data_IF_710423252536
#
_entry.id   IF_710423252536
#
_cell.length_a   1.000
_cell.length_b   1.000
_cell.length_c   1.000
_cell.angle_alpha   90.00
_cell.angle_beta   90.00
_cell.angle_gamma   90.00
#
_symmetry.space_group_name_H-M   'P 1'
#
loop_
_entity.id
_entity.type
_entity.pdbx_description
1 polymer ?
#
# COMPACT_ATOMS: atom_id res chain seq x y z
N UNK A 1 -20.22 -14.00 10.99
CA UNK A 1 -20.84 -14.61 9.61
C UNK A 1 -19.19 -15.23 8.52
N UNK A 2 -19.63 -16.22 7.96
CA UNK A 2 -18.49 -16.68 6.96
C UNK A 2 -17.46 -15.44 6.60
N UNK A 3 -17.62 -14.10 6.04
CA UNK A 3 -17.27 -13.20 6.35
C UNK A 3 -15.67 -13.04 7.32
N UNK A 4 -16.45 -12.54 8.30
CA UNK A 4 -15.48 -12.30 9.94
C UNK A 4 -14.63 -13.90 10.08
N UNK A 5 -15.28 -14.78 9.71
CA UNK A 5 -14.02 -16.12 9.46
C UNK A 5 -12.91 -15.91 8.17
N UNK A 6 -13.64 -15.52 7.56
CA UNK A 6 -12.28 -15.43 6.79
C UNK A 6 -11.13 -14.30 6.92
N UNK A 7 -12.05 -13.14 7.42
CA UNK A 7 -11.07 -12.31 7.66
C UNK A 7 -10.30 -12.36 8.87
N UNK A 8 -10.76 -12.79 9.89
CA UNK A 8 -9.52 -13.88 11.02
C UNK A 8 -8.90 -14.71 10.81
N UNK A 9 -8.95 -15.64 9.66
CA UNK A 9 -7.96 -16.45 8.92
C UNK A 9 -6.87 -15.57 8.43
N UNK A 10 -7.68 -14.60 7.84
CA UNK A 10 -6.24 -13.62 6.91
C UNK A 10 -5.24 -12.95 7.80
N UNK A 11 -5.64 -12.56 8.92
CA UNK A 11 -5.13 -11.84 9.89
C UNK A 11 -3.93 -13.01 10.58
N UNK A 12 -4.54 -14.00 11.27
CA UNK A 12 -3.64 -15.05 11.43
C UNK A 12 -2.77 -15.79 10.47
N UNK A 13 -3.16 -15.32 9.16
CA UNK A 13 -1.95 -15.73 7.95
C UNK A 13 -0.87 -15.22 8.19
N UNK A 14 -0.86 -13.47 8.08
CA UNK A 14 -0.57 -12.13 8.68
C UNK A 14 0.56 -12.19 9.30
N UNK A 15 -0.13 -12.31 10.99
CA UNK A 15 0.72 -12.72 12.00
C UNK A 15 1.65 -14.50 11.38
N UNK A 16 1.71 -15.36 10.68
CA UNK A 16 2.04 -16.61 10.74
C UNK A 16 3.24 -15.72 9.03
N UNK A 17 2.89 -15.23 8.42
CA UNK A 17 4.05 -14.38 7.46
C UNK A 17 5.26 -13.60 8.30
N UNK A 18 4.78 -12.92 9.51
CA UNK A 18 5.53 -12.40 9.90
C UNK A 18 6.24 -13.04 11.06
N UNK A 19 6.10 -14.23 11.40
CA UNK A 19 6.62 -15.09 12.44
C UNK A 19 8.24 -16.31 11.71
N UNK A 20 7.44 -16.35 10.41
CA UNK A 20 7.94 -17.54 9.60
C UNK A 20 8.67 -16.73 8.63
N UNK A 21 8.77 -15.99 8.13
CA UNK A 21 9.48 -15.13 7.41
C UNK A 21 9.67 -16.42 6.02
N UNK A 22 10.80 -16.41 5.61
CA UNK A 22 11.10 -16.83 4.10
C UNK A 22 10.59 -18.56 4.04
N UNK A 23 10.48 -18.83 5.62
CA UNK A 23 9.91 -20.81 5.38
C UNK A 23 8.30 -19.96 4.43
N UNK A 24 7.55 -19.20 4.19
CA UNK A 24 6.61 -19.16 3.71
C UNK A 24 6.68 -19.10 1.59
N UNK A 25 7.84 -19.03 1.85
CA UNK A 25 7.97 -19.51 0.12
C UNK A 25 7.49 -20.44 -0.33
N UNK A 26 7.44 -22.03 0.48
CA UNK A 26 6.89 -22.86 0.07
C UNK A 26 5.52 -22.98 0.06
N UNK A 27 4.28 -22.23 0.63
CA UNK A 27 3.02 -21.90 0.47
C UNK A 27 2.98 -20.99 -0.38
N UNK A 28 3.83 -19.92 -0.57
CA UNK A 28 3.35 -18.59 -0.95
C UNK A 28 2.15 -18.77 -2.81
N UNK A 29 2.84 -19.70 -3.73
CA UNK A 29 1.88 -19.74 -5.14
C UNK A 29 0.41 -20.15 -4.65
N UNK A 30 0.38 -21.05 -3.61
CA UNK A 30 -1.09 -21.52 -3.36
C UNK A 30 -2.01 -20.43 -2.36
N UNK A 31 -1.33 -19.69 -1.94
CA UNK A 31 -2.32 -18.51 -1.00
C UNK A 31 -1.99 -17.53 -1.51
N UNK A 32 -0.96 -16.73 -2.88
CA UNK A 32 -1.50 -15.87 -3.39
C UNK A 32 -2.36 -16.61 -5.16
N UNK A 33 -2.85 -17.58 -5.48
CA UNK A 33 -3.82 -18.07 -6.10
C UNK A 33 -5.04 -17.79 -5.63
N UNK A 34 -5.12 -18.30 -4.12
CA UNK A 34 -6.98 -17.97 -3.59
C UNK A 34 -6.77 -16.80 -3.44
N UNK A 35 -5.86 -15.92 -3.28
CA UNK A 35 -6.21 -14.36 -2.95
C UNK A 35 -6.81 -14.16 -4.25
N UNK A 36 -5.77 -13.86 -5.40
CA UNK A 36 -6.60 -13.78 -6.54
C UNK A 36 -7.97 -14.02 -6.80
N UNK A 37 -8.03 -15.26 -6.88
CA UNK A 37 -9.23 -15.91 -6.94
C UNK A 37 -10.04 -15.23 -6.20
N UNK A 38 -10.45 -14.22 -5.09
CA UNK A 38 -11.14 -13.97 -4.50
C UNK A 38 -11.46 -12.34 -4.85
N UNK A 39 -10.14 -11.90 -5.85
CA UNK A 39 -10.85 -10.70 -6.37
C UNK A 39 -11.29 -10.70 -7.54
N UNK A 40 -11.37 -11.71 -8.26
CA UNK A 40 -12.46 -12.24 -9.29
C UNK A 40 -13.90 -11.94 -9.02
N UNK A 41 -14.01 -12.52 -7.60
CA UNK A 41 -15.89 -12.06 -7.49
C UNK A 41 -15.84 -10.65 -6.99
N UNK A 42 -16.83 -10.51 -7.63
CA UNK A 42 -17.21 -8.87 -7.82
C UNK A 42 -18.12 -8.54 -6.40
N UNK A 43 -18.80 -9.62 -6.21
CA UNK A 43 -19.46 -9.50 -4.86
C UNK A 43 -19.04 -9.94 -3.86
N UNK A 44 -17.95 -10.08 -3.45
CA UNK A 44 -16.59 -10.14 -2.13
C UNK A 44 -16.82 -8.62 -1.75
N UNK A 45 -17.21 -9.26 -0.32
CA UNK A 45 -17.67 -7.74 0.69
C UNK A 45 -16.01 -6.98 0.65
N UNK A 46 -15.98 -5.46 0.61
CA UNK A 46 -14.85 -4.42 0.66
C UNK A 46 -14.42 -4.63 1.73
N UNK A 47 -14.39 -5.05 2.81
CA UNK A 47 -13.89 -5.47 3.72
C UNK A 47 -12.81 -6.76 3.91
N UNK A 48 -13.51 -7.79 3.46
CA UNK A 48 -12.39 -8.47 3.64
C UNK A 48 -11.32 -8.50 1.92
N UNK A 49 -12.09 -7.35 0.88
CA UNK A 49 -10.81 -7.18 0.07
C UNK A 49 -9.65 -6.47 0.84
N UNK A 50 -10.46 -5.43 1.38
CA UNK A 50 -8.77 -4.88 2.29
C UNK A 50 -8.01 -6.00 3.02
N UNK A 51 -8.02 -6.86 3.94
CA UNK A 51 -7.99 -7.86 4.52
C UNK A 51 -7.06 -8.32 3.67
N UNK A 52 -7.61 -8.84 2.29
CA UNK A 52 -6.50 -9.77 1.27
C UNK A 52 -5.79 -9.03 0.86
N UNK A 53 -5.92 -7.76 0.81
CA UNK A 53 -4.48 -7.16 0.40
C UNK A 53 -3.61 -6.73 0.84
N UNK A 54 -3.46 -6.50 2.89
CA UNK A 54 -3.21 -6.57 3.84
C UNK A 54 -1.80 -7.98 3.87
N UNK A 55 -2.74 -9.01 3.55
CA UNK A 55 -1.77 -10.19 3.61
C UNK A 55 -0.97 -10.23 2.51
N UNK A 56 -1.47 -9.72 1.34
CA UNK A 56 -0.70 -9.64 0.04
C UNK A 56 1.06 -8.62 0.33
N UNK A 57 0.60 -7.75 1.42
CA UNK A 57 1.71 -6.88 1.91
C UNK A 57 2.59 -8.00 3.05
N UNK A 58 2.27 -8.72 3.80
CA UNK A 58 2.61 -9.18 4.90
C UNK A 58 3.87 -11.05 3.91
N UNK A 59 3.10 -11.29 2.79
CA UNK A 59 3.44 -12.10 1.70
C UNK A 59 4.67 -11.44 1.50
N UNK A 60 4.63 -10.13 0.79
CA UNK A 60 5.51 -9.81 0.41
C UNK A 60 6.99 -9.21 1.10
N UNK A 61 6.31 -8.89 2.30
CA UNK A 61 7.55 -8.29 3.09
C UNK A 61 8.25 -9.88 3.99
N UNK A 62 7.35 -10.77 3.88
CA UNK A 62 7.78 -12.42 4.38
C UNK A 62 8.93 -12.97 3.15
N UNK A 63 8.66 -12.87 1.90
CA UNK A 63 9.24 -13.58 0.91
C UNK A 63 10.57 -12.82 0.32
N UNK A 64 10.20 -10.95 0.65
CA UNK A 64 10.97 -10.37 -0.24
C UNK A 64 11.23 -10.53 -1.45
N UNK A 65 12.39 -10.42 -2.35
CA UNK A 65 12.67 -10.87 -3.61
C UNK A 65 12.58 -11.78 -3.93
N UNK A 66 11.50 -13.31 -3.22
CA UNK A 66 11.14 -14.44 -3.51
C UNK A 66 9.51 -13.85 -3.91
N UNK A 67 8.90 -12.54 -3.39
CA UNK A 67 7.44 -12.12 -4.33
C UNK A 67 7.82 -11.74 -5.35
N UNK A 68 8.71 -11.48 -6.43
CA UNK A 68 9.05 -11.44 -7.93
C UNK A 68 7.83 -12.11 -9.00
N UNK A 69 7.11 -13.27 -8.67
CA UNK A 69 6.76 -13.94 -9.25
C UNK A 69 4.76 -13.20 -9.49
N UNK A 70 4.78 -13.07 -8.22
CA UNK A 70 3.51 -12.41 -7.94
C UNK A 70 3.63 -10.66 -8.21
N UNK A 71 4.58 -10.45 -8.33
CA UNK A 71 4.94 -8.69 -8.59
C UNK A 71 4.10 -7.88 -9.50
N UNK A 72 3.69 -8.29 -10.84
CA UNK A 72 3.07 -7.74 -11.62
C UNK A 72 1.68 -7.94 -11.64
N UNK A 73 0.95 -8.96 -10.72
CA UNK A 73 -0.34 -9.08 -10.94
C UNK A 73 -0.77 -8.85 -9.81
N UNK A 74 0.07 -8.05 -8.70
CA UNK A 74 -0.03 -7.73 -7.64
C UNK A 74 -0.53 -6.06 -7.55
N UNK A 75 0.56 -5.76 -8.25
CA UNK A 75 -0.08 -4.20 -8.85
C UNK A 75 -0.77 -3.72 -9.91
N UNK A 76 -1.25 -5.01 -11.06
CA UNK A 76 -2.55 -4.58 -11.30
C UNK A 76 -3.62 -4.55 -10.96
N UNK A 77 -3.83 -5.82 -9.44
CA UNK A 77 -4.40 -5.72 -8.76
C UNK A 77 -5.06 -4.19 -7.77
N UNK A 78 -3.90 -4.17 -6.78
CA UNK A 78 -3.66 -2.79 -6.76
C UNK A 78 -4.36 -1.61 -7.29
N UNK A 79 -4.16 -1.61 -8.35
CA UNK A 79 -4.23 -0.14 -9.33
C UNK A 79 -5.56 -0.47 -9.84
N UNK A 80 -6.32 -1.60 -9.87
CA UNK A 80 -7.95 -1.56 -10.08
C UNK A 80 -8.40 -1.34 -8.92
N UNK A 81 -8.00 -2.07 -7.43
CA UNK A 81 -8.60 -1.81 -6.05
C UNK A 81 -9.05 -0.63 -5.64
N UNK A 82 -7.75 0.17 -6.30
CA UNK A 82 -7.54 1.98 -5.55
C UNK A 82 -8.25 2.95 -6.58
N UNK A 83 -9.28 2.19 -7.88
CA UNK A 83 -9.97 3.06 -8.67
C UNK A 83 -11.90 3.09 -7.34
N UNK A 84 -11.95 2.53 -7.14
CA UNK A 84 -13.27 2.35 -6.06
C UNK A 84 -12.73 3.34 -5.43
N UNK A 85 -14.69 4.19 -5.60
CA UNK A 85 -14.98 5.55 -5.28
C UNK A 85 -16.19 5.05 -4.64
N UNK A 86 -16.04 5.95 -3.09
CA UNK A 86 -18.17 6.33 -2.73
C UNK A 86 -18.07 8.06 -3.45
N UNK A 87 -19.31 8.24 -3.15
CA UNK A 87 -20.29 9.88 -3.40
C UNK A 87 -20.46 10.32 -2.30
N UNK A 88 -20.90 11.36 -2.28
CA UNK A 88 -21.51 11.92 -1.25
C UNK A 88 -22.82 11.32 -0.63
N UNK A 89 -23.72 10.80 -1.26
CA UNK A 89 -25.09 10.23 -1.25
C UNK A 89 -25.05 8.70 -0.89
N UNK A 90 -23.31 8.05 -0.66
CA UNK A 90 -23.77 6.75 -0.12
C UNK A 90 -23.69 6.87 1.58
N UNK A 91 -23.73 5.10 1.67
CA UNK A 91 -24.06 5.44 3.65
C UNK A 91 -22.26 5.65 3.93
N UNK A 92 -22.54 6.04 5.59
CA UNK A 92 -20.98 6.42 6.38
C UNK A 92 -20.35 5.45 6.35
N UNK A 93 -20.50 4.02 6.25
CA UNK A 93 -20.47 2.61 6.35
C UNK A 93 -19.09 2.73 5.32
N UNK A 94 -20.08 2.52 4.00
CA UNK A 94 -19.56 2.45 2.79
C UNK A 94 -18.45 3.88 2.69
N UNK A 95 -18.79 4.83 2.84
CA UNK A 95 -17.51 5.50 2.49
C UNK A 95 -16.31 5.25 3.42
N UNK A 96 -16.65 4.93 4.61
CA UNK A 96 -15.23 4.49 5.06
C UNK A 96 -14.82 3.01 5.14
N UNK A 97 -15.20 2.10 4.71
CA UNK A 97 -14.97 0.94 3.58
C UNK A 97 -13.87 1.44 2.57
N UNK A 98 -14.23 2.02 1.64
CA UNK A 98 -13.58 2.82 0.97
C UNK A 98 -12.20 3.79 0.85
N UNK A 99 -12.52 4.45 1.93
CA UNK A 99 -10.92 4.94 3.07
C UNK A 99 -10.26 3.43 3.56
N UNK A 100 -10.74 2.98 4.42
CA UNK A 100 -10.17 2.20 4.40
C UNK A 100 -9.36 0.90 3.72
N UNK A 101 -9.86 0.68 2.17
CA UNK A 101 -9.75 -0.14 1.31
C UNK A 101 -8.34 0.70 0.34
N UNK A 102 -8.38 1.73 0.25
CA UNK A 102 -7.13 2.89 -0.11
C UNK A 102 -5.92 2.78 0.74
N UNK A 103 -6.71 2.89 2.06
CA UNK A 103 -5.07 2.70 3.28
C UNK A 103 -4.35 1.00 2.71
N UNK A 104 -5.38 0.46 2.62
CA UNK A 104 -4.81 -1.23 2.53
C UNK A 104 -4.02 -1.36 1.00
N UNK A 105 -4.50 -0.26 0.40
CA UNK A 105 -3.40 -0.43 -0.87
C UNK A 105 -2.27 0.52 -0.92
N UNK A 106 -2.33 1.38 -0.64
CA UNK A 106 -0.89 2.39 -0.18
C UNK A 106 0.03 1.48 0.97
N UNK A 107 -0.40 0.80 2.08
CA UNK A 107 0.09 -0.18 2.72
C UNK A 107 0.88 -1.74 2.01
N UNK A 108 0.21 -1.87 1.11
CA UNK A 108 0.68 -2.77 0.43
C UNK A 108 1.48 -2.80 -0.42
N UNK A 109 1.33 -1.30 -1.35
CA UNK A 109 2.77 -1.13 -1.88
C UNK A 109 4.17 -0.70 -1.23
N UNK A 110 3.60 0.28 0.15
CA UNK A 110 4.76 0.03 1.15
C UNK A 110 5.32 -0.93 1.34
N UNK A 111 4.36 -2.20 1.56
CA UNK A 111 5.12 -3.67 2.24
C UNK A 111 6.22 -4.24 0.90
N UNK A 112 5.78 -3.97 -0.21
CA UNK A 112 5.75 -4.49 -1.48
C UNK A 112 7.44 -3.42 -1.16
N UNK A 113 7.41 -2.72 -1.37
CA UNK A 113 8.94 -1.91 -1.87
C UNK A 113 9.59 -2.34 -0.75
N UNK A 114 9.35 -2.43 1.03
CA UNK A 114 9.95 -2.45 1.71
C UNK A 114 10.86 -4.04 1.75
N UNK A 115 9.90 -4.78 1.39
CA UNK A 115 10.04 -6.69 1.10
C UNK A 115 10.95 -6.70 0.14
N UNK A 116 10.73 -6.02 -0.86
CA UNK A 116 11.78 -6.15 -2.33
C UNK A 116 12.98 -5.68 -2.11
N UNK A 117 12.48 -4.65 -1.87
CA UNK A 117 13.69 -3.60 -2.14
C UNK A 117 15.04 -2.61 -1.17
N UNK A 118 14.12 -3.04 0.03
CA UNK A 118 14.93 -2.33 1.56
C UNK A 118 16.22 -2.45 1.06
N UNK A 119 16.83 -3.71 1.14
CA UNK A 119 17.81 -4.19 1.63
C UNK A 119 18.62 -4.40 0.03
N UNK A 120 17.79 -4.91 -1.50
CA UNK A 120 18.31 -5.53 -2.36
C UNK A 120 18.30 -4.00 -3.88
N UNK A 121 18.52 -3.57 -4.06
CA UNK A 121 18.27 -2.28 -5.10
C UNK A 121 17.14 -3.00 -5.79
N UNK A 122 16.49 -2.20 -6.69
CA UNK A 122 15.85 -2.40 -7.58
C UNK A 122 16.24 -2.90 -9.09
N UNK A 123 15.58 -3.78 -9.81
CA UNK A 123 16.36 -4.33 -10.98
C UNK A 123 16.44 -3.12 -12.02
N UNK A 124 16.56 -3.49 -13.36
CA UNK A 124 16.07 -2.79 -14.39
C UNK A 124 14.88 -3.28 -14.78
N UNK A 125 14.49 -4.73 -14.72
CA UNK A 125 13.12 -5.85 -15.27
C UNK A 125 11.88 -4.69 -14.10
N UNK A 126 12.31 -5.17 -12.73
CA UNK A 126 11.37 -4.44 -12.04
C UNK A 126 11.20 -3.34 -11.90
N UNK A 127 11.97 -2.10 -12.52
CA UNK A 127 11.53 -1.19 -12.57
C UNK A 127 10.40 -0.63 -14.13
N UNK A 128 11.00 -1.38 -14.92
CA UNK A 128 9.83 -1.53 -16.28
C UNK A 128 8.54 -2.02 -15.50
N UNK A 129 8.18 -2.72 -14.69
CA UNK A 129 7.04 -3.51 -13.83
C UNK A 129 7.02 -2.64 -13.37
N UNK A 130 7.61 -1.71 -12.45
CA UNK A 130 7.00 -0.86 -11.13
C UNK A 130 6.50 0.67 -12.14
N UNK A 131 7.42 1.40 -13.35
CA UNK A 131 6.96 2.11 -14.16
C UNK A 131 5.53 3.25 -14.57
N UNK A 132 4.68 2.18 -14.64
CA UNK A 132 3.35 2.42 -14.60
C UNK A 132 2.44 2.72 -13.53
N UNK A 133 2.83 2.01 -12.27
CA UNK A 133 2.24 1.94 -11.33
C UNK A 133 2.58 3.51 -10.34
N UNK A 134 3.96 3.80 -10.81
CA UNK A 134 4.73 4.78 -10.17
C UNK A 134 3.49 6.44 -10.17
N UNK A 135 3.78 6.40 -11.42
CA UNK A 135 2.33 7.41 -12.01
C UNK A 135 1.36 7.38 -11.04
N UNK A 136 0.32 5.97 -11.36
CA UNK A 136 -0.40 5.81 -10.52
C UNK A 136 -0.68 6.45 -9.25
N UNK A 137 0.01 5.92 -8.53
CA UNK A 137 0.26 5.83 -7.00
C UNK A 137 0.59 7.35 -6.10
N UNK A 138 1.59 7.96 -7.32
CA UNK A 138 1.61 9.55 -7.52
C UNK A 138 0.41 10.33 -7.24
N UNK A 139 -0.22 10.26 -8.31
CA UNK A 139 -2.09 10.37 -8.55
C UNK A 139 -2.57 10.49 -7.64
N UNK A 140 -2.73 9.03 -7.27
CA UNK A 140 -3.67 8.89 -6.37
C UNK A 140 -3.49 9.50 -4.89
N UNK A 141 -2.21 9.55 -4.47
CA UNK A 141 -1.39 10.71 -3.64
C UNK A 141 -1.91 11.91 -3.37
N UNK A 142 -1.83 12.00 -4.70
CA UNK A 142 -2.09 13.54 -4.92
C UNK A 142 -3.47 14.18 -4.62
N UNK A 143 -4.42 13.45 -5.05
CA UNK A 143 -5.98 13.33 -4.88
C UNK A 143 -6.31 12.91 -3.61
N UNK A 144 -5.92 12.47 -2.90
CA UNK A 144 -6.11 12.22 -1.48
C UNK A 144 -5.58 13.12 -0.56
N UNK A 145 -4.52 14.25 -1.31
CA UNK A 145 -3.91 15.06 -0.34
C UNK A 145 -4.57 16.47 -0.86
N UNK A 146 -5.36 16.69 -2.22
CA UNK A 146 -6.63 17.42 -2.18
C UNK A 146 -7.85 17.56 -1.41
N UNK A 147 -8.26 16.23 -0.72
CA UNK A 147 -9.47 16.25 0.10
C UNK A 147 -9.41 16.82 1.76
N UNK A 148 -10.21 17.70 1.94
CA UNK A 148 -9.72 18.56 2.87
C UNK A 148 -10.20 17.31 4.03
N UNK A 149 -10.61 16.41 4.45
CA UNK A 149 -11.35 15.57 4.92
C UNK A 149 -10.51 14.10 5.12
N UNK A 150 -9.53 14.11 4.33
CA UNK A 150 -8.51 12.86 4.82
C UNK A 150 -8.33 12.11 6.10
N UNK A 151 -8.18 11.39 6.38
CA UNK A 151 -7.89 10.93 7.92
C UNK A 151 -6.12 10.82 8.11
N UNK A 152 -6.23 10.85 9.49
CA UNK A 152 -4.65 11.12 9.88
C UNK A 152 -3.92 9.87 9.37
N UNK A 153 -4.31 9.01 9.62
CA UNK A 153 -4.34 7.23 8.91
C UNK A 153 -3.98 7.50 7.74
N UNK A 154 -5.00 7.92 6.92
CA UNK A 154 -4.12 7.60 5.43
C UNK A 154 -3.49 8.78 4.72
N UNK A 155 -3.25 10.03 5.98
CA UNK A 155 -2.20 11.00 5.28
C UNK A 155 -1.00 9.97 5.83
N UNK A 156 -0.50 9.19 6.87
CA UNK A 156 0.53 8.20 7.57
C UNK A 156 1.02 7.41 6.47
N UNK A 157 -0.18 6.69 5.93
CA UNK A 157 0.33 5.55 5.02
C UNK A 157 0.45 6.27 3.50
N UNK A 158 0.21 7.36 3.29
CA UNK A 158 0.37 8.33 2.17
C UNK A 158 2.34 8.68 2.18
N UNK A 159 2.09 9.28 3.18
CA UNK A 159 3.59 9.85 3.71
C UNK A 159 4.49 8.89 3.24
N UNK A 160 4.03 7.61 4.56
CA UNK A 160 4.74 6.55 4.38
C UNK A 160 5.21 5.62 2.95
N UNK A 161 4.21 5.65 2.08
CA UNK A 161 4.49 5.23 0.79
C UNK A 161 5.24 6.50 -0.32
N UNK A 162 5.02 7.97 -0.05
CA UNK A 162 5.72 8.48 -1.08
C UNK A 162 7.59 8.52 -0.20
N UNK A 163 8.02 8.41 0.53
CA UNK A 163 9.03 8.04 1.23
C UNK A 163 9.49 6.53 0.87
N UNK A 164 9.00 5.55 1.15
CA UNK A 164 9.63 4.35 0.38
C UNK A 164 9.82 4.14 -1.47
N UNK A 165 9.21 4.95 -2.07
CA UNK A 165 9.06 5.19 -3.24
C UNK A 165 10.27 6.06 -3.42
N UNK A 166 10.38 7.48 -2.58
CA UNK A 166 11.72 8.21 -2.45
C UNK A 166 12.73 7.29 -2.30
N UNK A 167 12.82 6.24 -1.46
CA UNK A 167 14.03 5.61 -1.05
C UNK A 167 14.30 4.65 -2.41
N UNK A 168 13.29 3.75 -2.85
CA UNK A 168 13.40 2.99 -3.80
C UNK A 168 14.14 3.60 -5.52
N UNK A 169 13.37 4.71 -5.81
CA UNK A 169 13.23 5.58 -6.95
C UNK A 169 14.11 6.09 -7.15
N UNK A 170 14.75 7.14 -5.81
CA UNK A 170 15.47 8.25 -6.10
C UNK A 170 15.16 9.56 -6.86
N UNK A 171 15.97 9.85 -7.61
CA UNK A 171 15.60 10.73 -8.77
C UNK A 171 14.88 10.88 -9.54
N UNK A 172 14.18 9.59 -9.87
CA UNK A 172 13.04 9.55 -10.61
C UNK A 172 11.94 9.56 -10.37
N UNK A 173 11.68 10.25 -9.28
CA UNK A 173 10.65 10.62 -9.00
C UNK A 173 10.36 12.07 -7.85
N UNK A 174 11.81 12.39 -7.39
CA UNK A 174 12.10 13.47 -6.15
C UNK A 174 10.64 14.79 -7.02
N UNK A 175 10.94 15.02 -8.39
CA UNK A 175 10.31 16.41 -8.74
C UNK A 175 8.83 16.14 -9.01
N UNK A 176 8.14 14.79 -8.85
CA UNK A 176 6.79 14.51 -8.67
C UNK A 176 6.39 14.60 -7.67
N UNK A 177 7.20 14.82 -6.18
CA UNK A 177 6.72 14.76 -5.34
C UNK A 177 6.62 17.06 -4.83
N UNK A 178 7.42 17.44 -5.60
CA UNK A 178 6.80 18.78 -5.55
C UNK A 178 5.56 19.35 -5.42
N UNK A 179 4.75 18.75 -5.87
CA UNK A 179 3.23 19.24 -5.99
C UNK A 179 2.58 20.22 -4.56
N UNK A 180 1.98 21.32 -4.77
CA UNK A 180 1.61 22.15 -3.83
C UNK A 180 0.44 20.98 -2.55
N UNK A 181 -0.06 20.26 -3.24
CA UNK A 181 -0.73 19.15 -2.37
C UNK A 181 0.04 18.11 -1.59
N UNK A 182 0.65 17.84 -2.32
CA UNK A 182 1.81 16.35 -1.72
C UNK A 182 2.90 17.68 -0.65
N UNK A 183 3.28 18.23 -0.75
CA UNK A 183 4.11 18.92 0.34
C UNK A 183 3.14 19.48 1.46
N UNK A 184 1.99 20.57 0.81
CA UNK A 184 1.06 20.34 2.21
C UNK A 184 0.77 19.02 3.49
N UNK A 185 0.51 18.14 2.41
CA UNK A 185 0.00 16.91 2.99
C UNK A 185 1.46 16.37 3.79
N UNK A 186 2.54 16.38 3.52
CA UNK A 186 3.75 16.37 4.29
C UNK A 186 4.02 17.18 5.40
N UNK A 187 3.80 18.51 5.24
CA UNK A 187 3.88 19.31 6.41
C UNK A 187 2.62 18.61 7.30
N UNK A 188 1.85 18.90 6.79
CA UNK A 188 0.79 18.15 7.86
C UNK A 188 1.12 17.25 8.80
N UNK A 189 1.41 16.03 8.09
CA UNK A 189 1.68 14.50 8.48
C UNK A 189 3.05 15.10 10.08
N UNK A 190 3.97 15.99 8.93
CA UNK A 190 5.20 15.89 10.12
C UNK A 190 4.64 16.62 11.66
N UNK A 191 3.31 17.57 11.70
CA UNK A 191 2.71 17.88 12.70
C UNK A 191 1.73 17.75 13.23
N UNK A 192 0.95 16.27 12.80
CA UNK A 192 0.26 15.70 13.31
C UNK A 192 0.32 15.19 15.05
N UNK A 193 -0.87 15.68 15.48
CA UNK A 193 -0.94 15.07 17.42
C UNK A 193 -0.44 13.34 17.01
N UNK A 194 -0.35 12.35 16.42
CA UNK A 194 -0.55 11.14 16.35
C UNK A 194 0.82 10.85 15.86
N UNK A 195 1.53 10.10 17.31
CA UNK A 195 3.01 9.82 17.07
C UNK A 195 3.65 9.67 15.73
N UNK A 196 2.88 7.76 15.46
CA UNK A 196 3.07 7.64 14.18
C UNK A 196 3.15 8.46 12.74
N UNK A 197 2.19 9.20 12.38
CA UNK A 197 1.77 10.01 11.61
C UNK A 197 3.19 11.23 11.24
N UNK A 198 3.74 11.32 12.75
CA UNK A 198 4.41 12.42 13.09
C UNK A 198 5.59 12.43 13.37
N UNK A 199 6.18 10.75 13.44
CA UNK A 199 7.43 10.77 13.09
C UNK A 199 7.50 9.66 11.52
N UNK A 200 6.44 10.02 10.76
CA UNK A 200 6.62 8.99 9.49
C UNK A 200 7.10 10.91 8.24
N UNK A 201 5.92 11.62 8.51
CA UNK A 201 6.11 13.30 8.34
C UNK A 201 7.64 13.96 8.21
N UNK A 202 7.97 13.17 9.49
CA UNK A 202 9.32 13.90 9.63
C UNK A 202 10.37 13.51 9.04
N UNK A 203 10.24 12.06 8.93
CA UNK A 203 11.37 11.05 7.74
C UNK A 203 11.15 11.45 6.38
N UNK A 204 10.51 11.74 6.12
CA UNK A 204 10.21 11.78 4.62
C UNK A 204 10.58 13.52 4.34
N UNK A 205 10.23 14.68 5.53
CA UNK A 205 10.65 15.19 4.92
C UNK A 205 12.52 15.54 4.99
N UNK A 206 13.38 14.29 5.97
CA UNK A 206 14.68 14.37 6.19
C UNK A 206 15.00 13.51 4.57
N UNK A 207 14.22 12.57 4.46
CA UNK A 207 14.81 12.01 2.77
C UNK A 207 14.47 12.94 1.72
N UNK A 208 13.60 14.19 1.83
CA UNK A 208 13.42 14.91 0.61
C UNK A 208 15.00 15.66 0.39
N UNK A 209 15.65 15.66 1.52
CA UNK A 209 17.06 16.62 1.94
C UNK A 209 17.87 16.15 1.82
N UNK A 210 18.17 14.63 1.65
CA UNK A 210 19.17 13.38 1.49
C UNK A 210 19.27 12.97 0.13
N UNK A 211 18.10 12.71 -0.70
CA UNK A 211 17.93 12.40 -2.45
C UNK A 211 18.51 13.26 -2.89
#
# INVERSE_FOLDING_TARGET
SEITLCISASSVMGDICNAVGKAMVAYAKNIMMIIFKHFTNTALDIQLKSHLLILCGDLALALGPDFRPYLSETLELLKVVSTLSSSEDDDVDYIEAVDEIKSSCLETYTSILQGMYQIEPITGEDFQVWSPHISYTLHLIDTISQDPNHSDSIACSSCGLLGDLLHTFKSNIKSALNTASIQKLIHEASHSSASKTKTVGVWLQKLLQSV
#
